data_IF_219838669336
#
_entry.id   IF_219838669336
#
_cell.length_a   1.000
_cell.length_b   1.000
_cell.length_c   1.000
_cell.angle_alpha   90.00
_cell.angle_beta   90.00
_cell.angle_gamma   90.00
#
_symmetry.space_group_name_H-M   'P 1'
#
loop_
_entity.id
_entity.type
_entity.pdbx_description
1 polymer ?
#
# COMPACT_ATOMS: atom_id res chain seq x y z
N UNK A 1 3.38 -16.91 32.23
CA UNK A 1 2.08 -16.28 30.76
C UNK A 1 3.51 -15.79 29.99
N UNK A 2 4.00 -16.39 29.09
CA UNK A 2 4.59 -16.01 28.00
C UNK A 2 3.76 -15.52 26.81
N UNK A 3 3.63 -13.91 26.71
CA UNK A 3 3.39 -12.82 25.85
C UNK A 3 3.97 -13.41 24.57
N UNK A 4 3.50 -14.32 23.84
CA UNK A 4 3.85 -14.70 22.56
C UNK A 4 3.99 -13.20 21.61
N UNK A 5 5.19 -13.14 21.57
CA UNK A 5 5.43 -12.02 20.30
C UNK A 5 5.05 -12.86 19.18
N UNK A 6 3.75 -12.42 18.48
CA UNK A 6 3.69 -12.40 17.10
C UNK A 6 4.59 -11.78 16.73
N UNK A 7 5.17 -12.30 16.05
CA UNK A 7 5.97 -11.61 14.89
C UNK A 7 5.65 -11.76 13.82
N UNK A 8 4.55 -10.14 13.67
CA UNK A 8 3.87 -9.78 12.83
C UNK A 8 4.82 -9.74 11.43
N UNK A 9 5.72 -10.67 10.81
CA UNK A 9 6.30 -10.63 9.86
C UNK A 9 5.69 -9.72 9.02
N UNK A 10 5.79 -8.57 8.22
CA UNK A 10 5.42 -8.14 7.20
C UNK A 10 5.30 -9.15 5.91
N UNK A 11 4.00 -8.08 5.14
CA UNK A 11 3.37 -9.39 3.83
C UNK A 11 4.32 -9.25 2.83
N UNK A 12 5.29 -9.83 3.24
CA UNK A 12 6.59 -9.71 2.03
C UNK A 12 6.28 -10.14 0.73
N UNK A 13 5.37 -10.82 0.36
CA UNK A 13 5.40 -10.78 -1.10
C UNK A 13 3.85 -10.03 -1.60
N UNK A 14 3.33 -8.96 -0.21
CA UNK A 14 2.44 -8.21 -1.42
C UNK A 14 3.30 -7.03 -1.02
N UNK A 15 4.23 -6.94 -0.13
CA UNK A 15 5.28 -5.78 -0.25
C UNK A 15 6.22 -5.38 -1.84
N UNK A 16 6.63 -6.96 -2.10
CA UNK A 16 7.03 -7.09 -3.15
C UNK A 16 6.27 -7.12 -4.26
N UNK A 17 5.19 -7.37 -4.73
CA UNK A 17 4.36 -7.22 -5.41
C UNK A 17 4.12 -6.05 -5.94
N UNK A 18 3.58 -4.94 -4.62
CA UNK A 18 3.16 -3.62 -5.24
C UNK A 18 4.57 -2.48 -5.51
N UNK A 19 5.89 -3.34 -5.33
CA UNK A 19 6.75 -2.43 -5.49
C UNK A 19 6.60 -2.96 -7.05
N UNK A 20 7.15 -4.36 -7.57
CA UNK A 20 7.13 -4.77 -8.97
C UNK A 20 6.35 -4.02 -9.70
N UNK A 21 4.54 -4.35 -9.31
CA UNK A 21 3.84 -3.58 -10.32
C UNK A 21 3.96 -1.78 -10.29
N UNK A 22 4.67 -1.45 -9.69
CA UNK A 22 4.82 0.28 -9.73
C UNK A 22 6.17 0.68 -10.36
N UNK A 23 7.41 -0.10 -10.38
CA UNK A 23 8.07 -0.49 -11.16
C UNK A 23 8.05 -0.56 -12.68
N UNK A 24 7.22 -1.66 -12.87
CA UNK A 24 6.53 -2.12 -14.36
C UNK A 24 5.58 -0.83 -14.98
N UNK A 25 4.80 -0.11 -14.25
CA UNK A 25 4.00 0.71 -14.94
C UNK A 25 4.06 1.99 -14.24
N UNK A 26 5.54 2.57 -14.25
CA UNK A 26 5.80 3.81 -13.25
C UNK A 26 5.11 5.55 -14.11
N UNK A 27 4.36 4.97 -14.88
CA UNK A 27 3.06 6.22 -15.51
C UNK A 27 1.93 6.31 -14.85
N UNK A 28 1.92 5.05 -13.96
CA UNK A 28 0.55 4.53 -12.99
C UNK A 28 0.99 4.76 -11.52
N UNK A 29 2.10 5.32 -11.58
CA UNK A 29 2.61 5.70 -9.63
C UNK A 29 2.28 7.37 -10.09
N UNK A 30 1.75 7.82 -8.73
CA UNK A 30 1.67 9.50 -8.45
C UNK A 30 1.34 9.46 -6.77
N UNK A 31 2.27 9.67 -6.26
CA UNK A 31 2.45 9.52 -5.04
C UNK A 31 1.71 10.54 -4.30
N UNK A 32 1.33 11.58 -5.26
CA UNK A 32 0.79 12.87 -4.74
C UNK A 32 -0.95 12.33 -4.69
N UNK A 33 -1.29 11.32 -4.94
CA UNK A 33 -2.60 10.56 -5.43
C UNK A 33 -3.29 9.53 -4.56
N UNK A 34 -3.24 9.62 -3.27
CA UNK A 34 -3.81 8.88 -2.39
C UNK A 34 -4.41 7.09 -2.74
N UNK A 35 -5.00 7.42 -4.16
CA UNK A 35 -4.92 5.77 -4.40
C UNK A 35 -3.76 5.38 -5.37
N UNK A 36 -2.60 6.13 -5.76
CA UNK A 36 -1.65 5.98 -6.54
C UNK A 36 -0.33 5.51 -6.01
N UNK A 37 -0.15 5.89 -5.00
CA UNK A 37 0.53 6.01 -4.17
C UNK A 37 0.94 4.59 -3.41
N UNK A 38 1.95 3.83 -2.65
CA UNK A 38 2.46 2.55 -2.39
C UNK A 38 1.09 1.78 -1.80
N UNK A 39 0.17 2.76 -1.10
CA UNK A 39 -1.04 1.99 -0.48
C UNK A 39 -1.72 1.76 -0.80
N UNK A 40 -2.30 2.60 -1.72
CA UNK A 40 -3.76 2.79 -2.61
C UNK A 40 -3.03 1.36 -3.45
N UNK A 41 -1.62 1.22 -4.38
CA UNK A 41 -1.79 -0.07 -5.21
C UNK A 41 -1.68 -1.46 -4.09
N UNK A 42 -1.45 -0.71 -2.76
CA UNK A 42 -0.64 -2.57 -2.12
C UNK A 42 -2.65 -3.01 -1.76
N UNK A 43 -3.62 -1.83 -1.67
CA UNK A 43 -4.74 -2.53 -1.66
C UNK A 43 -5.67 -3.27 -2.83
N UNK A 44 -5.45 -2.32 -3.84
CA UNK A 44 -5.46 -3.15 -5.06
C UNK A 44 -4.88 -4.37 -5.57
N UNK A 45 -3.85 -4.51 -5.34
CA UNK A 45 -2.89 -5.80 -5.69
C UNK A 45 -3.23 -6.56 -4.36
N UNK A 46 -3.18 -6.36 -3.17
CA UNK A 46 -4.51 -7.60 -2.15
C UNK A 46 -5.57 -7.66 -2.15
N UNK A 47 -6.12 -7.14 -2.51
CA UNK A 47 -7.60 -7.09 -2.16
C UNK A 47 -8.46 -7.25 -3.78
N UNK A 48 -9.08 -8.03 -4.36
CA UNK A 48 -9.61 -8.24 -5.72
C UNK A 48 -10.47 -7.41 -5.77
N UNK A 49 -11.53 -6.81 -5.01
CA UNK A 49 -12.66 -6.37 -5.10
C UNK A 49 -12.06 -5.03 -5.16
N UNK A 50 -10.94 -4.77 -4.84
CA UNK A 50 -10.52 -2.78 -4.68
C UNK A 50 -10.43 -2.60 -6.28
N UNK A 51 -11.37 -1.75 -6.84
CA UNK A 51 -11.15 -1.02 -8.14
C UNK A 51 -11.42 0.68 -7.81
N UNK A 52 -11.08 0.79 -9.00
CA UNK A 52 -11.48 2.64 -9.18
C UNK A 52 -12.16 2.64 -10.25
N UNK A 53 -13.27 3.38 -9.67
CA UNK A 53 -14.40 4.11 -10.40
C UNK A 53 -14.09 5.71 -10.77
N UNK A 54 -14.74 6.05 -11.75
CA UNK A 54 -14.52 7.42 -12.20
C UNK A 54 -15.32 7.97 -12.47
N UNK A 55 -15.91 9.02 -12.06
CA UNK A 55 -17.27 9.60 -12.41
C UNK A 55 -16.99 10.38 -13.53
N UNK A 56 -18.26 10.89 -13.83
CA UNK A 56 -18.47 12.23 -14.94
C UNK A 56 -17.78 13.56 -15.04
N UNK A 57 -17.35 13.56 -14.01
CA UNK A 57 -16.48 14.85 -13.75
C UNK A 57 -14.75 14.49 -13.50
N UNK A 58 -15.01 13.46 -13.73
CA UNK A 58 -13.15 12.72 -13.95
C UNK A 58 -12.53 12.46 -12.50
N UNK A 59 -13.24 12.44 -11.65
CA UNK A 59 -12.61 12.09 -9.92
C UNK A 59 -12.83 10.63 -10.01
N UNK A 60 -11.60 10.49 -9.71
CA UNK A 60 -11.11 9.16 -9.36
C UNK A 60 -11.76 8.77 -7.89
N UNK A 61 -12.25 7.16 -7.05
CA UNK A 61 -12.47 6.87 -6.06
C UNK A 61 -12.39 5.72 -6.33
N UNK A 62 -11.68 5.11 -5.17
CA UNK A 62 -11.45 3.82 -4.65
C UNK A 62 -12.70 3.46 -4.22
N UNK A 63 -13.16 1.85 -4.93
CA UNK A 63 -14.49 1.14 -3.96
C UNK A 63 -14.03 -0.47 -3.66
N UNK A 64 -14.45 -0.95 -2.91
CA UNK A 64 -14.46 -2.27 -2.30
C UNK A 64 -15.74 -3.25 -2.16
N UNK A 65 -16.05 -3.85 -3.22
CA UNK A 65 -17.24 -3.80 -3.85
C UNK A 65 -18.47 -2.63 -3.91
N UNK A 66 -19.28 -2.68 -2.98
CA UNK A 66 -20.26 -1.44 -3.39
C UNK A 66 -19.68 -0.14 -2.34
N UNK A 67 -19.13 -0.55 -1.53
CA UNK A 67 -18.66 0.05 -0.80
C UNK A 67 -17.46 1.10 -1.04
N UNK A 68 -17.89 2.40 -1.14
CA UNK A 68 -16.67 3.39 -1.27
C UNK A 68 -15.23 3.32 0.10
N UNK A 69 -13.96 3.55 -0.59
CA UNK A 69 -13.19 3.21 0.36
C UNK A 69 -12.65 4.95 0.40
N UNK A 70 -12.62 5.43 1.56
CA UNK A 70 -12.12 6.56 1.90
C UNK A 70 -10.44 7.15 2.11
N UNK A 71 -10.41 8.13 1.93
CA UNK A 71 -9.14 8.72 1.58
C UNK A 71 -8.01 8.69 2.70
N UNK A 72 -8.76 8.46 4.14
CA UNK A 72 -8.04 8.81 5.69
C UNK A 72 -8.08 6.93 6.15
N UNK A 73 -9.36 6.31 5.42
CA UNK A 73 -8.84 4.55 5.80
C UNK A 73 -7.82 3.78 4.81
N UNK A 74 -7.51 4.81 3.61
CA UNK A 74 -6.55 3.63 2.54
C UNK A 74 -5.04 3.29 3.51
N UNK A 75 -4.80 4.31 4.21
CA UNK A 75 -3.34 4.08 5.28
C UNK A 75 -2.97 3.39 6.05
N UNK A 76 -4.30 2.92 6.93
CA UNK A 76 -4.82 1.87 7.86
C UNK A 76 -5.44 1.21 7.19
N UNK A 77 -5.59 0.64 6.17
CA UNK A 77 -6.24 -0.34 5.64
C UNK A 77 -5.12 -1.28 4.97
N UNK A 78 -3.96 -0.43 4.08
CA UNK A 78 -3.07 -0.83 3.82
C UNK A 78 -1.86 -1.37 4.93
N UNK A 79 -1.66 -0.83 5.91
CA UNK A 79 -0.44 -1.03 6.79
C UNK A 79 -1.36 -2.41 7.18
N UNK A 80 -2.40 -3.06 7.94
CA UNK A 80 -3.11 -4.17 8.41
C UNK A 80 -2.87 -4.84 7.04
N UNK A 81 -3.43 -5.15 5.95
CA UNK A 81 -3.00 -5.79 4.58
C UNK A 81 -1.85 -6.28 4.50
N UNK A 82 -0.51 -5.33 4.72
CA UNK A 82 0.61 -5.59 4.70
C UNK A 82 1.25 -6.30 6.07
N UNK A 83 0.46 -5.75 6.81
CA UNK A 83 1.06 -6.42 8.18
C UNK A 83 2.57 -5.19 8.79
N UNK A 84 2.09 -4.21 8.76
CA UNK A 84 3.61 -3.62 8.76
C UNK A 84 3.11 -2.89 10.06
N UNK A 85 4.14 -2.43 11.13
CA UNK A 85 3.96 -1.42 11.82
C UNK A 85 3.89 -0.24 11.19
N UNK A 86 3.16 0.53 12.57
CA UNK A 86 2.94 2.19 12.13
C UNK A 86 4.03 3.20 12.10
N UNK A 87 4.92 2.75 12.46
CA UNK A 87 6.48 3.10 12.01
C UNK A 87 6.84 2.69 10.55
N UNK A 88 6.65 1.68 10.16
CA UNK A 88 7.13 1.10 9.02
C UNK A 88 6.20 1.86 7.90
N UNK A 89 4.82 1.46 8.36
CA UNK A 89 3.44 2.42 7.34
C UNK A 89 3.95 3.64 7.12
N UNK A 90 4.23 4.67 7.98
CA UNK A 90 4.30 5.88 7.93
C UNK A 90 5.29 6.34 7.03
N UNK A 91 6.68 5.49 7.09
CA UNK A 91 8.45 5.40 6.19
C UNK A 91 7.79 4.96 4.76
N UNK A 92 6.99 3.84 4.76
CA UNK A 92 6.66 3.66 3.16
C UNK A 92 5.79 4.51 2.78
N UNK A 93 4.50 4.77 3.16
CA UNK A 93 3.77 5.92 2.39
C UNK A 93 4.14 6.82 2.29
N UNK A 94 5.13 7.74 2.81
CA UNK A 94 5.34 8.88 2.68
C UNK A 94 5.65 9.74 1.15
N UNK A 95 4.39 10.14 1.18
CA UNK A 95 4.43 11.37 -0.01
C UNK A 95 5.51 11.92 -0.81
N UNK A 96 7.03 11.49 0.04
CA UNK A 96 8.51 12.51 -0.85
C UNK A 96 9.18 11.04 -1.22
N UNK A 97 8.81 9.93 -0.80
CA UNK A 97 9.40 8.83 -1.52
C UNK A 97 9.89 8.69 -2.95
N UNK A 98 11.08 8.80 -3.49
CA UNK A 98 11.39 7.87 -4.62
C UNK A 98 11.05 6.28 -5.23
N UNK A 99 11.31 5.99 -6.00
CA UNK A 99 11.28 4.86 -6.33
C UNK A 99 12.91 4.07 -5.59
N UNK A 100 13.73 4.64 -5.44
CA UNK A 100 15.12 3.93 -4.97
C UNK A 100 14.73 3.59 -3.18
N UNK A 101 14.35 4.96 -2.82
CA UNK A 101 13.45 4.63 -1.00
C UNK A 101 12.51 3.69 -1.34
N UNK A 102 11.81 3.47 -2.02
CA UNK A 102 10.46 2.57 -1.97
C UNK A 102 11.12 0.91 -2.10
N UNK A 103 12.06 1.17 -3.32
CA UNK A 103 12.92 -0.14 -3.03
C UNK A 103 13.83 -0.63 -1.45
N UNK A 104 14.37 0.53 -1.52
CA UNK A 104 15.50 0.40 0.04
C UNK A 104 14.21 -0.07 1.07
N UNK A 105 13.16 0.33 1.81
CA UNK A 105 12.39 0.01 2.47
C UNK A 105 11.71 -1.10 2.30
N UNK A 106 11.53 -1.72 0.92
CA UNK A 106 10.53 -2.96 0.51
C UNK A 106 11.65 -4.08 0.98
N UNK A 107 12.84 -4.07 0.47
CA UNK A 107 14.31 -4.72 0.90
C UNK A 107 14.45 -5.16 2.67
N UNK A 108 13.98 -3.73 3.41
CA UNK A 108 14.21 -3.79 4.34
C UNK A 108 12.95 -4.34 5.63
N UNK A 109 11.99 -4.04 4.96
CA UNK A 109 10.81 -4.57 5.69
C UNK A 109 10.89 -5.78 5.48
N UNK A 110 11.15 -6.30 4.15
CA UNK A 110 11.13 -8.29 3.82
C UNK A 110 12.62 -8.92 3.83
N UNK A 111 13.35 -7.98 5.13
CA UNK A 111 14.59 -8.65 5.67
C UNK A 111 14.25 -8.98 7.29
N UNK A 112 13.91 -8.35 7.64
CA UNK A 112 13.67 -8.33 8.98
C UNK A 112 12.34 -8.30 9.46
N UNK A 113 11.41 -9.07 8.92
CA UNK A 113 9.88 -9.26 9.19
C UNK A 113 10.41 -10.90 9.81
#
# INVERSE_FOLDING_TARGET
MTYGEVDLMANTELLRKTLQHIKDNPEQWDQKRWHKDFAGWSLRLGIPDVKVNTDADGIETLYQGDDRVWIDDIATKAEELLQLDRGQAIRLFCGANTMDDLSALVDEFATFG
#
